data_IF_353249793204
#
_entry.id   IF_353249793204
#
_cell.length_a   1.000
_cell.length_b   1.000
_cell.length_c   1.000
_cell.angle_alpha   90.00
_cell.angle_beta   90.00
_cell.angle_gamma   90.00
#
_symmetry.space_group_name_H-M   'P 1'
#
loop_
_entity.id
_entity.type
_entity.pdbx_description
1 polymer ?
#
# COMPACT_ATOMS: atom_id res chain seq x y z
N UNK A 1 2.92 1.15 16.95
CA UNK A 1 4.36 0.28 15.96
C UNK A 1 3.83 0.70 14.74
N UNK A 2 5.09 1.52 14.35
CA UNK A 2 5.01 1.94 12.88
C UNK A 2 5.17 0.48 11.72
N UNK A 3 3.79 0.71 11.15
CA UNK A 3 3.58 -0.40 10.03
C UNK A 3 4.41 -0.51 8.70
N UNK A 4 5.41 -1.36 8.79
CA UNK A 4 6.90 -1.54 7.87
C UNK A 4 5.83 -1.99 6.13
N UNK A 5 5.48 -1.13 5.64
CA UNK A 5 4.87 -0.90 4.24
C UNK A 5 6.33 -1.63 3.12
N UNK A 6 7.03 -2.22 3.38
CA UNK A 6 8.30 -1.72 2.63
C UNK A 6 9.31 -0.99 2.61
N UNK A 7 9.60 0.42 3.18
CA UNK A 7 9.69 1.19 3.12
C UNK A 7 10.29 2.27 4.77
N UNK A 8 11.46 3.07 4.56
CA UNK A 8 11.65 3.65 5.88
C UNK A 8 11.11 4.94 5.83
N UNK A 9 9.78 5.18 6.33
CA UNK A 9 9.40 6.26 6.72
C UNK A 9 9.78 7.67 7.15
N UNK A 10 11.19 7.21 8.13
CA UNK A 10 12.27 8.51 8.73
C UNK A 10 12.67 8.83 7.40
N UNK A 11 13.15 7.98 6.20
CA UNK A 11 13.72 8.64 5.27
C UNK A 11 13.05 9.33 4.05
N UNK A 12 11.90 8.77 3.97
CA UNK A 12 11.22 9.48 3.49
C UNK A 12 10.07 10.67 4.12
N UNK A 13 10.57 11.31 5.10
CA UNK A 13 9.59 11.93 6.19
C UNK A 13 10.96 13.41 5.56
N UNK A 14 11.92 12.97 5.94
CA UNK A 14 13.60 13.80 5.71
C UNK A 14 13.53 14.31 4.41
N UNK A 15 13.20 13.66 3.29
CA UNK A 15 13.42 13.90 1.60
C UNK A 15 12.35 14.93 1.70
N UNK A 16 11.11 14.87 2.25
CA UNK A 16 9.80 15.61 2.02
C UNK A 16 9.12 16.70 2.52
N UNK A 17 10.10 17.10 3.73
CA UNK A 17 10.39 17.88 5.15
C UNK A 17 8.90 17.50 5.49
N UNK A 18 8.48 16.37 5.89
CA UNK A 18 7.28 16.06 6.43
C UNK A 18 7.00 16.33 8.06
N UNK A 19 8.50 16.23 9.10
CA UNK A 19 8.34 16.09 10.16
C UNK A 19 8.42 17.86 10.85
N UNK A 20 8.68 18.62 9.73
CA UNK A 20 8.61 20.36 9.89
C UNK A 20 6.83 20.77 9.87
N UNK A 21 6.40 20.00 8.62
CA UNK A 21 5.09 20.45 8.89
C UNK A 21 3.75 19.70 10.21
N UNK A 22 4.79 18.68 11.00
CA UNK A 22 4.33 18.10 11.66
C UNK A 22 3.04 16.56 11.27
N UNK A 23 3.64 15.83 10.17
CA UNK A 23 2.99 15.14 9.31
C UNK A 23 4.14 13.56 8.97
N UNK A 24 3.42 12.86 9.00
CA UNK A 24 4.27 11.54 8.84
C UNK A 24 3.61 10.76 7.33
N UNK A 25 4.95 10.02 6.95
CA UNK A 25 5.06 9.34 6.08
C UNK A 25 4.25 7.72 6.39
N UNK A 26 3.24 7.71 5.55
CA UNK A 26 2.08 5.86 6.35
C UNK A 26 2.03 5.34 4.93
N UNK A 27 2.01 5.53 3.56
CA UNK A 27 1.48 4.81 2.67
C UNK A 27 2.43 5.70 1.70
N UNK A 28 2.91 4.99 0.56
CA UNK A 28 3.40 5.28 -0.62
C UNK A 28 2.72 4.50 -1.66
N UNK A 29 2.34 5.15 -2.93
CA UNK A 29 1.08 4.39 -3.81
C UNK A 29 2.49 5.06 -5.06
N UNK A 30 2.94 4.10 -5.95
CA UNK A 30 3.10 4.70 -7.36
C UNK A 30 2.21 4.36 -8.25
N UNK A 31 1.73 5.55 -9.17
CA UNK A 31 0.89 5.62 -10.31
C UNK A 31 1.87 5.73 -11.30
N UNK A 32 1.29 4.96 -12.32
CA UNK A 32 1.71 4.93 -13.90
C UNK A 32 1.60 3.64 -14.52
N UNK A 33 1.94 3.49 -15.68
CA UNK A 33 1.53 2.16 -16.67
C UNK A 33 2.31 1.13 -16.14
N UNK A 34 1.99 -0.30 -16.59
CA UNK A 34 2.63 -1.45 -16.06
C UNK A 34 3.25 -1.66 -17.50
N UNK A 35 4.53 -2.13 -16.98
CA UNK A 35 5.63 -2.83 -17.96
C UNK A 35 4.68 -4.45 -18.29
N UNK A 36 3.97 -4.74 -19.27
CA UNK A 36 3.17 -6.07 -19.30
C UNK A 36 4.37 -6.82 -19.16
N UNK A 37 5.01 -6.71 -19.76
CA UNK A 37 5.93 -8.49 -20.36
C UNK A 37 6.86 -8.46 -19.28
N UNK A 38 7.05 -7.96 -18.13
CA UNK A 38 8.06 -7.38 -17.21
C UNK A 38 7.33 -7.65 -15.64
N UNK A 39 5.95 -7.20 -15.80
CA UNK A 39 5.24 -7.18 -14.61
C UNK A 39 4.22 -8.79 -14.32
N UNK A 40 4.49 -9.62 -13.52
CA UNK A 40 4.56 -11.07 -13.71
C UNK A 40 3.29 -11.26 -12.84
N UNK A 41 2.91 -9.87 -12.08
CA UNK A 41 1.54 -10.05 -11.46
C UNK A 41 0.39 -9.50 -12.81
N UNK A 42 0.51 -9.02 -13.64
CA UNK A 42 -0.72 -8.58 -14.51
C UNK A 42 -1.81 -9.87 -15.16
N UNK A 43 -1.09 -11.02 -15.16
CA UNK A 43 -2.61 -11.92 -15.57
C UNK A 43 -2.86 -12.73 -14.46
N UNK A 44 -2.17 -12.49 -12.90
CA UNK A 44 -2.92 -13.08 -12.19
C UNK A 44 -4.14 -13.07 -11.56
N UNK A 45 -4.76 -14.31 -11.28
CA UNK A 45 -6.02 -14.23 -10.90
C UNK A 45 -6.17 -13.62 -9.77
N UNK A 46 -6.69 -12.55 -8.90
CA UNK A 46 -7.22 -11.74 -8.08
C UNK A 46 -8.12 -12.98 -6.45
N UNK A 47 -7.14 -13.32 -6.18
CA UNK A 47 -7.26 -14.12 -4.58
C UNK A 47 -7.79 -13.08 -3.80
N UNK A 48 -9.15 -13.60 -2.97
CA UNK A 48 -9.71 -12.89 -2.02
C UNK A 48 -10.49 -13.88 -0.90
N UNK A 49 -10.68 -13.61 0.12
CA UNK A 49 -11.17 -14.64 0.73
C UNK A 49 -13.39 -14.09 0.76
N UNK A 50 -13.17 -15.33 0.95
CA UNK A 50 -15.05 -15.97 0.32
C UNK A 50 -15.92 -14.94 1.69
N UNK A 51 -16.70 -14.21 1.12
CA UNK A 51 -17.46 -13.11 1.33
C UNK A 51 -18.33 -13.60 2.54
N UNK A 52 -18.96 -14.71 2.61
CA UNK A 52 -19.29 -15.55 4.11
C UNK A 52 -18.35 -15.64 5.29
N UNK A 53 -17.30 -15.21 4.78
CA UNK A 53 -15.94 -15.75 5.80
C UNK A 53 -15.29 -14.35 6.01
N UNK A 54 -15.98 -13.45 5.03
CA UNK A 54 -15.16 -11.79 5.69
C UNK A 54 -16.34 -10.90 6.02
N UNK A 55 -17.72 -11.10 5.80
CA UNK A 55 -18.60 -10.66 6.09
C UNK A 55 -19.83 -10.71 7.16
N UNK A 56 -20.24 -10.08 8.16
CA UNK A 56 -21.36 -11.02 9.26
C UNK A 56 -22.30 -9.39 9.08
N UNK A 57 -23.28 -10.36 8.41
CA UNK A 57 -24.65 -9.42 8.13
C UNK A 57 -25.37 -9.43 9.35
N UNK A 58 -25.77 -8.41 9.69
CA UNK A 58 -26.89 -8.14 11.07
C UNK A 58 -27.87 -7.23 10.91
N UNK A 59 -29.30 -7.55 10.78
CA UNK A 59 -30.87 -7.13 10.69
C UNK A 59 -30.98 -5.79 11.64
#
# INVERSE_FOLDING_TARGET
MPQKQGFSADKVAAISGLSEKGLRSTVLLPVGYRLEDEDWLVNLVKVRKPMDHLVTVVD
#
